data_IF_972819194221
#
_entry.id   IF_972819194221
#
_cell.length_a   1.000
_cell.length_b   1.000
_cell.length_c   1.000
_cell.angle_alpha   90.00
_cell.angle_beta   90.00
_cell.angle_gamma   90.00
#
_symmetry.space_group_name_H-M   'P 1'
#
loop_
_entity.id
_entity.type
_entity.pdbx_description
1 polymer ?
#
# COMPACT_ATOMS: atom_id res chain seq x y z
N UNK A 1 -52.14 40.09 0.48
CA UNK A 1 -51.53 40.08 -0.49
C UNK A 1 -51.70 39.00 -1.53
N UNK A 2 -52.13 38.11 -2.08
CA UNK A 2 -52.20 37.72 -3.64
C UNK A 2 -51.01 36.30 -3.53
N UNK A 3 -50.81 35.25 -4.42
CA UNK A 3 -52.02 34.17 -4.91
C UNK A 3 -51.31 33.56 -5.70
N UNK A 4 -52.08 32.08 -5.82
CA UNK A 4 -52.56 31.62 -6.86
C UNK A 4 -50.89 31.00 -7.58
N UNK A 5 -50.96 29.35 -6.58
CA UNK A 5 -50.29 27.89 -7.94
C UNK A 5 -49.92 28.03 -9.48
N UNK A 6 -49.63 27.03 -9.20
CA UNK A 6 -50.06 25.72 -11.03
C UNK A 6 -47.98 25.69 -11.39
N UNK A 7 -48.00 24.15 -11.21
CA UNK A 7 -47.20 23.65 -12.70
C UNK A 7 -46.23 22.29 -11.87
N UNK A 8 -46.86 21.40 -12.26
CA UNK A 8 -46.60 20.38 -13.05
C UNK A 8 -45.40 19.56 -13.26
N UNK A 9 -45.49 18.18 -13.21
CA UNK A 9 -44.46 17.03 -14.14
C UNK A 9 -42.92 17.26 -14.78
N UNK A 10 -42.12 16.67 -14.55
CA UNK A 10 -42.31 15.30 -15.53
C UNK A 10 -41.19 14.26 -14.69
N UNK A 11 -41.38 13.19 -15.02
CA UNK A 11 -40.14 12.03 -14.61
C UNK A 11 -39.69 11.60 -16.11
N UNK A 12 -38.02 12.07 -16.17
CA UNK A 12 -37.09 11.10 -17.22
C UNK A 12 -36.05 10.28 -16.37
N UNK A 13 -36.47 8.93 -16.64
CA UNK A 13 -35.70 7.91 -16.55
C UNK A 13 -34.95 7.51 -18.20
N UNK A 14 -33.98 7.57 -18.20
CA UNK A 14 -33.98 7.30 -19.54
C UNK A 14 -33.06 6.38 -19.63
N UNK A 15 -33.71 5.08 -19.59
CA UNK A 15 -33.36 3.33 -20.20
C UNK A 15 -32.73 3.32 -21.67
N UNK A 16 -31.72 3.28 -22.02
CA UNK A 16 -30.86 3.19 -23.35
C UNK A 16 -30.54 1.52 -22.94
N UNK A 17 -31.20 0.42 -22.99
CA UNK A 17 -31.33 -0.17 -23.39
C UNK A 17 -31.71 -0.46 -24.87
N UNK A 18 -30.71 -0.41 -26.20
CA UNK A 18 -30.83 -0.88 -27.84
C UNK A 18 -30.58 -2.34 -27.64
N UNK A 19 -31.27 -3.25 -28.16
CA UNK A 19 -31.06 -4.31 -28.43
C UNK A 19 -30.92 -4.30 -30.12
N UNK A 20 -29.82 -4.43 -31.18
CA UNK A 20 -30.11 -4.28 -32.07
C UNK A 20 -29.03 -5.14 -33.16
N UNK A 21 -29.76 -6.38 -33.32
CA UNK A 21 -29.13 -7.52 -34.40
C UNK A 21 -28.59 -6.97 -35.45
N UNK A 22 -27.61 -7.02 -36.17
CA UNK A 22 -27.22 -6.80 -38.03
C UNK A 22 -26.54 -5.76 -38.21
N UNK A 23 -25.41 -5.62 -39.14
CA UNK A 23 -24.81 -5.43 -39.92
C UNK A 23 -23.19 -4.68 -39.72
N UNK A 24 -22.51 -5.67 -40.34
CA UNK A 24 -21.03 -5.43 -40.34
C UNK A 24 -20.76 -4.04 -40.99
N UNK A 25 -19.55 -3.67 -39.91
CA UNK A 25 -18.92 -2.50 -40.12
C UNK A 25 -17.17 -2.80 -39.65
N UNK A 26 -16.28 -3.12 -40.25
CA UNK A 26 -14.83 -2.98 -39.73
C UNK A 26 -14.31 -1.43 -39.13
N UNK A 27 -14.53 -1.57 -37.93
CA UNK A 27 -13.44 -0.28 -37.22
C UNK A 27 -13.00 -0.39 -36.16
N UNK A 28 -11.85 -0.97 -36.17
CA UNK A 28 -10.97 -1.59 -34.47
C UNK A 28 -10.86 -0.48 -34.10
N UNK A 29 -11.61 -0.27 -33.18
CA UNK A 29 -12.34 1.10 -32.06
C UNK A 29 -11.08 0.31 -30.66
N UNK A 30 -10.18 0.62 -30.84
CA UNK A 30 -9.37 0.16 -29.60
C UNK A 30 -9.81 1.10 -28.22
N UNK A 31 -10.45 0.31 -27.12
CA UNK A 31 -10.99 0.73 -25.97
C UNK A 31 -9.47 1.13 -25.35
N UNK A 32 -9.31 2.41 -24.73
CA UNK A 32 -8.42 2.50 -24.45
C UNK A 32 -7.94 1.45 -23.15
N UNK A 33 -7.15 0.97 -23.43
CA UNK A 33 -6.25 0.36 -22.15
C UNK A 33 -5.98 1.38 -21.01
N UNK A 34 -7.00 1.63 -20.09
CA UNK A 34 -6.06 1.95 -19.22
C UNK A 34 -4.58 1.84 -18.81
N UNK A 35 -3.71 2.94 -18.80
CA UNK A 35 -2.84 2.78 -19.24
C UNK A 35 -2.08 2.07 -17.79
N UNK A 36 -1.76 1.11 -17.38
CA UNK A 36 -1.42 0.23 -16.03
C UNK A 36 -0.30 1.52 -15.59
N UNK A 37 -0.42 2.61 -14.50
CA UNK A 37 0.38 3.41 -13.60
C UNK A 37 1.57 2.81 -13.42
N UNK A 38 2.82 3.17 -14.20
CA UNK A 38 4.00 2.58 -13.89
C UNK A 38 4.47 2.61 -12.66
N UNK A 39 4.54 0.97 -12.02
CA UNK A 39 4.87 1.06 -10.88
C UNK A 39 5.88 2.36 -10.74
N UNK A 40 6.17 2.80 -9.69
CA UNK A 40 7.42 3.81 -8.82
C UNK A 40 8.43 3.07 -9.39
N UNK A 41 9.72 3.80 -9.75
CA UNK A 41 11.09 3.22 -9.74
C UNK A 41 11.25 2.38 -9.00
N UNK A 42 12.90 1.98 -8.62
CA UNK A 42 13.30 1.47 -7.36
C UNK A 42 13.60 2.42 -6.52
N UNK A 43 14.24 3.82 -7.08
CA UNK A 43 14.48 5.12 -6.06
C UNK A 43 13.31 5.56 -5.65
N UNK A 44 12.11 5.93 -6.25
CA UNK A 44 11.20 6.30 -6.09
C UNK A 44 10.27 5.44 -4.57
N UNK A 45 10.06 3.55 -4.67
CA UNK A 45 10.31 2.98 -3.30
C UNK A 45 10.94 2.78 -2.28
N UNK A 46 12.36 2.89 -2.97
CA UNK A 46 13.74 2.77 -1.82
C UNK A 46 12.93 4.38 -0.65
N UNK A 47 13.29 5.80 -1.28
CA UNK A 47 12.38 6.63 -0.36
C UNK A 47 11.17 6.77 0.01
N UNK A 48 10.14 5.98 -0.61
CA UNK A 48 9.39 6.51 0.13
C UNK A 48 9.00 5.33 1.55
N UNK A 49 9.74 4.51 1.37
CA UNK A 49 9.86 3.26 2.31
C UNK A 49 10.76 4.11 3.11
N UNK A 50 11.82 5.04 3.02
CA UNK A 50 12.53 5.12 3.90
C UNK A 50 11.96 6.56 5.28
N UNK A 51 11.24 7.38 4.06
CA UNK A 51 10.29 8.22 4.35
C UNK A 51 9.33 7.64 5.36
N UNK A 52 8.77 6.78 5.11
CA UNK A 52 7.75 5.99 6.24
C UNK A 52 8.96 5.85 7.48
N UNK A 53 9.83 5.48 7.22
CA UNK A 53 10.15 4.65 8.39
C UNK A 53 10.67 5.62 9.42
N UNK A 54 11.43 7.29 8.54
CA UNK A 54 11.74 8.63 8.96
C UNK A 54 10.35 8.97 9.82
N UNK A 55 9.16 9.24 9.11
CA UNK A 55 8.26 9.81 9.85
C UNK A 55 7.60 9.04 10.68
N UNK A 56 7.99 7.59 10.79
CA UNK A 56 7.44 6.54 12.14
C UNK A 56 7.85 7.47 13.43
N UNK A 57 9.36 7.21 13.16
CA UNK A 57 10.28 7.42 14.20
C UNK A 57 10.30 9.45 14.78
N UNK A 58 9.94 9.93 13.80
CA UNK A 58 9.94 11.39 14.18
C UNK A 58 8.45 11.31 14.71
N UNK A 59 7.72 10.86 14.72
CA UNK A 59 6.27 11.09 15.24
C UNK A 59 6.37 10.58 16.46
N UNK A 60 7.75 10.05 17.13
CA UNK A 60 7.73 9.12 18.21
C UNK A 60 7.22 7.73 18.73
N UNK A 61 7.43 7.15 17.10
CA UNK A 61 6.85 5.81 16.64
C UNK A 61 5.27 5.01 17.58
N UNK A 62 5.84 4.00 17.78
CA UNK A 62 5.04 3.10 19.00
C UNK A 62 5.29 3.50 20.04
N UNK A 63 4.58 4.35 20.90
CA UNK A 63 5.09 4.72 22.29
C UNK A 63 3.93 3.74 23.57
N UNK A 64 2.85 3.88 22.84
CA UNK A 64 2.05 2.73 23.70
C UNK A 64 2.14 1.45 23.94
N UNK A 65 2.06 0.95 24.70
CA UNK A 65 2.41 -0.66 25.10
C UNK A 65 1.72 -1.61 24.70
N UNK A 66 0.09 -1.09 25.18
CA UNK A 66 -1.17 -1.96 25.26
C UNK A 66 -1.61 -2.57 24.29
N UNK A 67 -1.97 -3.33 23.53
CA UNK A 67 -2.49 -4.59 22.33
C UNK A 67 -3.82 -3.73 21.70
N UNK A 68 -3.25 -3.31 20.35
CA UNK A 68 -4.55 -2.91 19.37
C UNK A 68 -4.14 -0.94 19.14
N UNK A 69 -2.82 -0.24 20.02
CA UNK A 69 -2.75 0.80 20.35
C UNK A 69 -1.90 1.45 18.83
N UNK A 70 -0.95 0.55 17.86
CA UNK A 70 0.02 0.74 17.06
C UNK A 70 -0.22 0.05 15.68
N UNK A 71 -1.76 -0.76 14.95
CA UNK A 71 -1.92 -1.00 14.39
C UNK A 71 -1.89 0.08 13.25
N UNK A 72 -2.12 1.13 13.30
CA UNK A 72 -2.44 2.29 12.41
C UNK A 72 -0.75 2.22 11.78
N UNK A 73 0.08 2.49 12.63
CA UNK A 73 1.43 2.66 12.40
C UNK A 73 2.06 1.19 11.58
N UNK A 74 1.76 0.58 11.75
CA UNK A 74 2.27 -0.80 11.31
C UNK A 74 1.51 -0.98 9.80
N UNK A 75 0.31 -0.43 9.39
CA UNK A 75 -0.14 -0.20 8.06
C UNK A 75 0.38 1.06 7.38
N UNK A 76 1.45 1.75 7.86
CA UNK A 76 1.41 2.87 7.24
C UNK A 76 3.49 2.48 6.76
N UNK A 77 3.87 1.42 7.54
CA UNK A 77 5.25 0.81 6.75
C UNK A 77 4.49 -0.40 6.00
N UNK A 78 3.51 -1.17 6.51
CA UNK A 78 3.47 -2.04 5.90
C UNK A 78 3.61 -1.43 3.77
N UNK A 79 2.77 -0.36 3.72
CA UNK A 79 2.28 -0.16 2.11
C UNK A 79 3.47 0.27 1.43
N UNK A 80 4.37 0.96 1.82
CA UNK A 80 5.66 1.21 1.27
C UNK A 80 6.14 0.22 1.19
N UNK A 81 6.75 -1.21 1.91
CA UNK A 81 7.30 -2.20 1.75
C UNK A 81 6.77 -2.80 0.91
N UNK A 82 5.59 -3.21 0.46
CA UNK A 82 5.21 -4.03 -0.37
C UNK A 82 5.20 -3.30 -1.78
N UNK A 83 5.13 -2.06 -1.64
CA UNK A 83 5.46 -1.15 -2.92
C UNK A 83 7.01 -1.13 -3.39
N UNK A 84 8.14 -0.98 -2.60
CA UNK A 84 9.55 -1.32 -2.32
C UNK A 84 9.62 -3.32 -2.88
N UNK A 85 8.88 -4.00 -2.49
CA UNK A 85 9.03 -4.95 -3.07
C UNK A 85 9.21 -5.50 -4.38
N UNK A 86 7.94 -4.83 -4.35
CA UNK A 86 7.45 -5.10 -6.59
C UNK A 86 8.29 -4.29 -7.61
N UNK A 87 8.95 -2.73 -7.00
CA UNK A 87 9.63 -2.14 -7.40
C UNK A 87 10.87 -2.99 -7.92
N UNK A 88 11.40 -2.93 -6.05
CA UNK A 88 12.88 -4.61 -6.21
C UNK A 88 12.46 -5.94 -7.49
N UNK A 89 11.41 -6.22 -7.28
CA UNK A 89 11.04 -7.36 -8.68
C UNK A 89 11.30 -7.22 -9.82
N UNK A 90 10.91 -5.52 -10.37
CA UNK A 90 10.66 -5.21 -11.23
C UNK A 90 12.07 -4.66 -11.26
N UNK A 91 13.33 -4.66 -10.68
CA UNK A 91 14.65 -4.20 -10.74
C UNK A 91 15.60 -5.34 -11.89
N UNK A 92 15.74 -4.64 -12.93
CA UNK A 92 16.71 -5.34 -13.71
C UNK A 92 17.80 -5.15 -13.84
N UNK A 93 18.11 -3.84 -13.05
CA UNK A 93 19.79 -3.63 -12.74
C UNK A 93 20.50 -4.71 -11.74
N UNK A 94 19.78 -4.47 -10.84
CA UNK A 94 20.34 -5.37 -9.39
C UNK A 94 20.06 -6.65 -9.17
N UNK A 95 18.81 -6.87 -9.73
CA UNK A 95 18.65 -8.63 -9.82
C UNK A 95 18.22 -8.77 -8.42
N UNK A 96 17.36 -10.09 -8.79
CA UNK A 96 16.96 -10.84 -7.38
C UNK A 96 17.71 -10.77 -5.98
N UNK A 97 19.08 -11.45 -6.36
CA UNK A 97 20.43 -11.71 -5.39
C UNK A 97 20.48 -10.52 -4.41
N UNK A 98 20.71 -9.49 -4.96
CA UNK A 98 21.08 -8.31 -4.36
C UNK A 98 19.91 -7.89 -3.51
N UNK A 99 18.81 -7.94 -4.26
CA UNK A 99 17.60 -7.75 -3.06
C UNK A 99 16.69 -8.39 -2.07
N UNK A 100 17.71 -9.61 -2.20
CA UNK A 100 17.72 -10.98 -1.13
C UNK A 100 17.28 -10.36 0.37
N UNK A 101 17.94 -10.05 0.93
CA UNK A 101 17.85 -9.37 2.04
C UNK A 101 16.75 -9.04 2.48
N UNK A 102 16.48 -7.82 1.69
CA UNK A 102 15.58 -6.56 1.56
C UNK A 102 14.32 -7.29 1.50
N UNK A 103 13.94 -8.66 1.11
CA UNK A 103 12.45 -9.26 0.15
C UNK A 103 12.83 -10.78 1.70
N UNK A 104 13.39 -10.90 2.22
CA UNK A 104 13.71 -11.60 3.47
C UNK A 104 12.83 -10.62 5.06
N UNK A 105 13.64 -9.45 4.85
CA UNK A 105 13.24 -8.31 5.80
C UNK A 105 11.85 -8.00 5.65
N UNK A 106 11.23 -7.80 4.32
CA UNK A 106 9.92 -7.64 4.04
C UNK A 106 9.00 -8.70 4.32
N UNK A 107 9.33 -9.77 3.86
CA UNK A 107 8.80 -10.96 4.51
C UNK A 107 8.41 -11.17 5.80
N UNK A 108 9.39 -10.79 7.10
CA UNK A 108 9.21 -10.69 8.56
C UNK A 108 8.12 -9.93 8.69
N UNK A 109 8.12 -8.79 7.77
CA UNK A 109 7.18 -7.22 8.35
C UNK A 109 5.80 -8.05 7.92
N UNK A 110 5.76 -8.53 6.66
CA UNK A 110 4.43 -9.59 6.55
C UNK A 110 3.78 -10.58 7.36
N UNK A 111 5.01 -11.39 7.78
CA UNK A 111 4.42 -12.35 8.71
C UNK A 111 3.94 -11.81 10.15
N UNK A 112 4.36 -10.99 11.00
CA UNK A 112 4.25 -9.99 12.04
C UNK A 112 2.54 -9.24 11.34
N UNK A 113 2.80 -8.81 10.68
CA UNK A 113 1.17 -8.47 10.18
C UNK A 113 0.00 -9.21 9.55
N UNK A 114 0.45 -10.28 9.30
CA UNK A 114 -0.13 -11.44 9.20
C UNK A 114 -1.37 -11.62 10.06
N UNK A 115 -0.72 -11.58 11.32
CA UNK A 115 -1.16 -12.21 12.37
C UNK A 115 -2.78 -10.54 12.43
N UNK A 116 -3.08 -10.11 12.29
CA UNK A 116 -4.23 -9.42 11.67
C UNK A 116 -4.73 -8.47 12.89
N UNK A 117 -3.54 -8.53 14.20
CA UNK A 117 -4.16 -7.10 15.27
C UNK A 117 -3.01 -6.84 15.53
N UNK A 118 -2.80 -6.17 16.44
CA UNK A 118 -1.25 -5.19 17.46
C UNK A 118 -1.51 -6.17 18.37
N UNK A 119 -0.63 -7.10 18.69
CA UNK A 119 -0.02 -7.84 19.98
C UNK A 119 0.18 -7.06 21.45
N UNK A 120 1.21 -5.41 20.72
CA UNK A 120 1.11 -4.95 21.81
C UNK A 120 2.80 -5.63 22.70
N UNK A 121 3.27 -5.15 23.53
CA UNK A 121 4.62 -5.30 24.56
C UNK A 121 4.30 -6.52 25.38
N UNK A 122 4.61 -7.44 25.69
CA UNK A 122 4.23 -8.75 26.87
C UNK A 122 4.71 -7.66 27.82
N UNK A 123 3.75 -8.38 28.89
CA UNK A 123 3.45 -8.13 30.27
C UNK A 123 5.04 -8.79 30.71
N UNK A 124 5.76 -7.89 31.69
CA UNK A 124 6.47 -8.95 32.53
C UNK A 124 8.07 -9.28 32.31
N UNK A 125 9.17 -8.84 31.29
CA UNK A 125 10.49 -9.08 31.02
C UNK A 125 10.03 -10.54 29.86
N UNK A 126 8.95 -10.97 29.78
CA UNK A 126 8.89 -11.63 28.64
C UNK A 126 9.57 -11.33 27.12
N UNK A 127 11.28 -12.46 26.63
CA UNK A 127 11.78 -12.12 25.48
C UNK A 127 10.87 -12.55 24.47
N UNK A 128 9.71 -12.87 24.58
CA UNK A 128 8.88 -13.28 23.24
C UNK A 128 9.11 -11.92 22.47
N UNK A 129 9.35 -12.09 21.41
CA UNK A 129 8.86 -11.38 19.91
C UNK A 129 7.44 -11.51 19.43
N UNK A 130 7.17 -10.17 19.59
CA UNK A 130 5.56 -9.81 19.17
C UNK A 130 5.63 -9.44 17.89
N UNK A 131 4.52 -9.68 17.26
CA UNK A 131 3.95 -9.28 15.79
C UNK A 131 4.45 -7.57 15.70
N UNK A 132 4.34 -6.23 16.74
CA UNK A 132 5.26 -5.17 16.54
C UNK A 132 6.84 -5.35 16.33
N UNK A 133 7.75 -6.40 16.81
CA UNK A 133 8.71 -6.62 16.74
C UNK A 133 9.41 -6.87 15.12
N UNK A 134 8.27 -8.06 14.97
CA UNK A 134 8.66 -8.41 13.52
C UNK A 134 8.56 -7.31 12.33
N UNK A 135 7.37 -6.16 12.37
CA UNK A 135 7.25 -5.33 11.43
C UNK A 135 8.06 -4.00 11.87
N UNK A 136 8.15 -3.73 12.79
CA UNK A 136 8.62 -2.00 13.63
C UNK A 136 10.31 -2.64 13.43
N UNK A 137 10.98 -3.80 14.01
CA UNK A 137 12.23 -4.20 13.83
C UNK A 137 12.95 -4.40 12.95
N UNK A 138 11.95 -4.83 11.50
CA UNK A 138 12.49 -5.01 10.31
C UNK A 138 12.32 -4.34 9.27
N UNK A 139 11.59 -3.03 9.48
CA UNK A 139 11.03 -2.19 9.25
C UNK A 139 12.44 -0.92 9.24
N UNK A 140 13.15 -0.91 10.42
CA UNK A 140 14.27 -0.12 10.65
C UNK A 140 14.96 -1.02 10.01
N UNK A 141 15.53 -2.90 10.37
CA UNK A 141 16.77 -2.85 9.77
C UNK A 141 16.85 -3.02 8.38
N UNK A 142 15.50 -2.67 7.68
CA UNK A 142 15.62 -2.78 5.83
C UNK A 142 15.87 -1.43 5.83
N UNK A 143 15.39 -0.15 6.25
CA UNK A 143 15.96 1.29 6.08
C UNK A 143 17.65 1.49 5.93
N UNK A 144 17.95 0.50 7.43
CA UNK A 144 19.19 0.53 7.61
C UNK A 144 20.12 -0.53 6.60
N UNK A 145 19.86 -1.18 5.79
CA UNK A 145 19.85 -1.88 4.78
C UNK A 145 20.31 -0.86 3.28
N UNK A 146 18.92 -0.37 3.54
CA UNK A 146 19.10 0.03 2.11
C UNK A 146 19.64 1.36 2.03
N UNK A 147 20.30 2.07 3.05
CA UNK A 147 21.43 2.94 3.09
C UNK A 147 22.84 2.54 3.03
N UNK A 148 23.03 1.44 3.31
CA UNK A 148 24.07 0.40 3.26
C UNK A 148 24.19 0.12 1.68
N UNK A 149 23.23 -0.23 0.92
CA UNK A 149 23.22 -0.76 -0.50
C UNK A 149 22.31 -0.08 -1.25
N UNK A 150 22.83 1.27 -1.80
CA UNK A 150 22.12 2.46 -2.35
C UNK A 150 21.95 2.25 -3.70
N UNK A 151 20.52 1.96 -4.46
CA UNK A 151 20.37 1.25 -5.56
C UNK A 151 20.46 2.67 -6.36
N UNK A 152 20.91 2.64 -8.04
CA UNK A 152 21.28 3.81 -8.83
C UNK A 152 20.09 3.97 -9.84
#
# INVERSE_FOLDING_TARGET
MWGKAVGALVLAATVAAASGCGGSGDEDTSKPTAKAEKAPGVKAAVTAFQDAVTEFDEDGGCVEKKPGTCWPQMKALMKPARDLRKAANADTKNGPKFWSKAYALISTMEKGFKVGDDQGVPAGESMTSTNRDEVFGSARELSVWLDQHPTS
#
